data_IF_566448734443
#
_entry.id   IF_566448734443
#
_cell.length_a   1.000
_cell.length_b   1.000
_cell.length_c   1.000
_cell.angle_alpha   90.00
_cell.angle_beta   90.00
_cell.angle_gamma   90.00
#
_symmetry.space_group_name_H-M   'P 1'
#
loop_
_entity.id
_entity.type
_entity.pdbx_description
1 polymer ?
#
# COMPACT_ATOMS: atom_id res chain seq x y z
N UNK A 1 4.16 -16.63 -2.08
CA UNK A 1 2.54 -16.56 -1.09
C UNK A 1 1.73 -15.57 -1.32
N UNK A 2 0.32 -15.79 -1.38
CA UNK A 2 0.09 -14.58 -1.14
C UNK A 2 -1.30 -15.01 -0.04
N UNK A 3 -1.59 -14.52 1.08
CA UNK A 3 -2.87 -14.61 1.56
C UNK A 3 -3.61 -13.79 2.26
N UNK A 4 -4.56 -13.35 2.86
CA UNK A 4 -5.04 -12.87 4.42
C UNK A 4 -4.32 -12.93 5.49
N UNK A 5 -4.01 -10.91 5.75
CA UNK A 5 -3.54 -11.01 7.08
C UNK A 5 -3.95 -11.94 8.37
N UNK A 6 -3.53 -12.58 8.89
CA UNK A 6 -4.13 -13.70 10.22
C UNK A 6 -3.31 -13.08 10.86
N UNK A 7 -3.69 -12.21 12.42
CA UNK A 7 -3.17 -11.65 13.85
C UNK A 7 -2.31 -12.56 14.30
N UNK A 8 -2.49 -13.89 14.79
CA UNK A 8 -2.46 -14.89 15.02
C UNK A 8 -1.43 -15.88 14.66
N UNK A 9 -0.50 -15.62 13.22
CA UNK A 9 -0.02 -16.24 12.22
C UNK A 9 1.43 -15.34 12.02
N UNK A 10 0.69 -13.82 11.59
CA UNK A 10 1.83 -12.91 10.61
C UNK A 10 2.81 -11.67 11.22
N UNK A 11 2.61 -12.10 13.03
CA UNK A 11 3.16 -10.97 13.53
C UNK A 11 4.85 -10.66 13.38
N UNK A 12 5.12 -11.59 12.87
CA UNK A 12 6.62 -12.15 13.28
C UNK A 12 6.83 -11.41 11.66
N UNK A 13 5.98 -11.81 10.94
CA UNK A 13 5.97 -10.98 9.35
C UNK A 13 6.34 -9.72 9.26
N UNK A 14 5.34 -8.91 9.91
CA UNK A 14 4.72 -8.05 9.67
C UNK A 14 6.19 -6.65 10.56
N UNK A 15 6.49 -7.63 11.83
CA UNK A 15 7.83 -6.86 12.21
C UNK A 15 9.32 -7.02 11.31
N UNK A 16 9.58 -8.67 10.69
CA UNK A 16 10.11 -8.17 9.98
C UNK A 16 10.12 -7.71 8.47
N UNK A 17 8.96 -7.06 8.05
CA UNK A 17 8.37 -6.12 6.93
C UNK A 17 9.08 -4.69 7.20
N UNK A 18 8.34 -4.25 8.56
CA UNK A 18 8.68 -3.26 8.83
C UNK A 18 9.98 -2.67 9.22
N UNK A 19 10.97 -3.52 9.48
CA UNK A 19 12.68 -3.33 9.54
C UNK A 19 13.26 -3.47 8.15
N UNK A 20 12.41 -3.56 7.31
CA UNK A 20 12.96 -4.71 5.81
C UNK A 20 12.51 -3.69 4.82
N UNK A 21 11.67 -2.42 5.40
CA UNK A 21 10.87 -1.79 4.25
C UNK A 21 12.14 -1.20 2.98
N UNK A 22 11.23 -0.71 1.97
CA UNK A 22 11.97 0.36 0.87
C UNK A 22 11.62 1.28 1.34
N UNK A 23 13.13 2.28 1.47
CA UNK A 23 13.29 3.78 1.94
C UNK A 23 12.55 4.61 1.85
N UNK A 24 11.44 4.87 0.11
CA UNK A 24 10.48 5.18 -0.05
C UNK A 24 9.13 5.04 0.95
N UNK A 25 8.68 3.63 0.64
CA UNK A 25 7.85 3.50 2.22
C UNK A 25 8.01 3.85 3.03
N UNK A 26 9.28 3.54 3.64
CA UNK A 26 9.24 4.01 5.14
C UNK A 26 9.31 5.53 5.38
N UNK A 27 9.95 6.26 4.54
CA UNK A 27 9.86 7.77 4.39
C UNK A 27 8.72 7.68 4.22
N UNK A 28 7.34 7.18 3.79
CA UNK A 28 5.48 7.69 3.49
C UNK A 28 5.21 7.25 4.77
N UNK A 29 6.05 6.20 5.63
CA UNK A 29 5.09 5.61 6.92
C UNK A 29 5.39 6.79 8.43
N UNK A 30 6.66 7.16 7.92
CA UNK A 30 7.24 8.31 8.93
C UNK A 30 6.49 9.36 8.75
N UNK A 31 6.23 9.88 7.55
CA UNK A 31 5.31 11.22 7.33
C UNK A 31 4.25 11.11 7.93
N UNK A 32 3.61 10.22 7.05
CA UNK A 32 2.03 9.74 7.78
C UNK A 32 1.79 9.91 9.23
N UNK A 33 2.87 9.38 9.91
CA UNK A 33 3.05 9.20 11.44
C UNK A 33 3.49 10.25 12.02
N UNK A 34 3.94 11.43 11.74
CA UNK A 34 4.57 12.49 12.32
C UNK A 34 4.04 12.97 13.20
N UNK A 35 3.21 12.94 13.79
CA UNK A 35 2.23 13.31 14.90
C UNK A 35 2.42 12.69 16.21
N UNK A 36 2.73 11.44 15.95
CA UNK A 36 3.14 10.69 17.06
C UNK A 36 4.81 10.53 17.02
N UNK A 37 5.45 11.22 17.94
CA UNK A 37 7.14 11.44 17.62
C UNK A 37 7.11 9.61 18.59
N UNK A 38 6.48 9.09 18.58
CA UNK A 38 6.79 7.50 19.56
C UNK A 38 6.40 6.61 18.62
N UNK A 39 5.99 6.72 17.23
CA UNK A 39 5.23 5.44 16.40
C UNK A 39 6.42 4.81 15.99
N UNK A 40 6.35 3.60 16.08
CA UNK A 40 7.56 2.31 15.64
C UNK A 40 6.81 1.00 15.44
N UNK A 41 7.53 -0.17 15.54
CA UNK A 41 7.28 -1.14 14.86
C UNK A 41 6.35 -1.73 15.69
N UNK A 42 5.79 -1.76 17.25
CA UNK A 42 4.22 -2.31 17.75
C UNK A 42 3.39 -0.84 17.05
N UNK A 43 3.72 -0.41 16.81
CA UNK A 43 2.18 0.89 16.01
C UNK A 43 2.14 0.42 14.61
N UNK A 44 3.15 0.03 14.32
CA UNK A 44 2.77 -0.35 12.49
C UNK A 44 2.34 -1.90 12.31
N UNK A 45 3.13 -2.55 13.29
CA UNK A 45 1.72 -3.99 13.55
C UNK A 45 0.84 -4.09 14.07
N UNK A 46 0.28 -3.21 14.79
CA UNK A 46 -1.06 -3.39 15.45
C UNK A 46 -1.87 -2.38 14.32
N UNK A 47 -1.23 -1.66 13.70
CA UNK A 47 -1.85 -1.08 12.77
C UNK A 47 -2.12 -2.06 11.12
N UNK A 48 -1.10 -2.55 10.85
CA UNK A 48 -1.78 -3.14 9.66
C UNK A 48 -2.19 -4.56 9.95
N UNK A 49 -2.13 -5.41 11.25
CA UNK A 49 -2.83 -6.30 11.87
C UNK A 49 -4.55 -6.27 12.37
N UNK A 50 -4.85 -4.72 12.40
CA UNK A 50 -5.71 -4.13 12.82
C UNK A 50 -7.51 -4.41 11.68
N UNK A 51 -8.17 -4.46 12.21
CA UNK A 51 -9.31 -4.58 11.32
C UNK A 51 -10.45 -3.48 10.15
N UNK A 52 -9.02 -2.39 10.92
CA UNK A 52 -9.39 -1.15 9.77
C UNK A 52 -9.11 -1.55 7.73
N UNK A 53 -8.45 -2.20 7.13
CA UNK A 53 -8.37 -2.55 6.38
C UNK A 53 -8.57 -4.33 6.44
N UNK A 54 -8.71 -4.59 4.84
CA UNK A 54 -8.80 -6.36 4.53
C UNK A 54 -7.10 -5.89 4.04
N UNK A 55 -6.53 -6.34 4.68
CA UNK A 55 -5.13 -6.62 4.22
C UNK A 55 -4.63 -8.01 3.73
N UNK A 56 -4.12 -8.17 3.05
CA UNK A 56 -3.23 -9.20 2.33
C UNK A 56 -1.43 -8.94 2.46
N UNK A 57 -0.96 -10.36 2.53
CA UNK A 57 0.62 -10.57 2.59
C UNK A 57 1.03 -11.09 1.36
N UNK A 58 2.02 -10.75 0.97
CA UNK A 58 2.80 -11.81 0.30
C UNK A 58 4.10 -12.16 0.57
N UNK A 59 4.88 -13.20 1.03
CA UNK A 59 6.22 -14.25 1.27
C UNK A 59 6.45 -14.81 -0.09
N UNK A 60 7.86 -14.65 0.17
CA UNK A 60 8.86 -15.97 -0.62
C UNK A 60 9.67 -17.03 0.27
N UNK A 61 9.72 -18.12 0.43
CA UNK A 61 10.65 -18.74 1.31
C UNK A 61 10.52 -18.18 3.06
N UNK A 62 9.05 -18.38 3.44
CA UNK A 62 8.78 -17.56 4.29
C UNK A 62 9.09 -15.93 4.85
N UNK A 63 9.74 -14.98 4.03
CA UNK A 63 10.06 -13.74 4.16
C UNK A 63 8.71 -12.64 3.44
N UNK A 64 8.67 -11.91 4.68
CA UNK A 64 7.90 -11.13 4.08
C UNK A 64 7.85 -9.97 2.69
N UNK A 65 7.19 -10.29 1.42
CA UNK A 65 8.21 -9.24 -0.21
C UNK A 65 7.03 -8.04 0.29
N UNK A 66 6.21 -7.81 0.60
CA UNK A 66 4.61 -6.69 0.75
C UNK A 66 3.54 -7.22 1.52
N UNK A 67 2.73 -6.07 1.77
CA UNK A 67 1.83 -6.04 2.26
C UNK A 67 0.89 -4.99 1.15
N UNK A 68 -0.39 -4.87 1.28
CA UNK A 68 -1.11 -4.16 0.96
C UNK A 68 -2.22 -4.34 1.40
N UNK A 69 -3.05 -3.24 1.09
CA UNK A 69 -5.08 -3.33 1.71
C UNK A 69 -5.44 -2.25 0.97
N UNK A 70 -7.14 -2.62 1.51
CA UNK A 70 -7.84 -1.27 1.40
C UNK A 70 -8.60 -1.31 2.40
N UNK A 71 -9.21 -0.02 2.74
CA UNK A 71 -10.23 0.32 4.03
C UNK A 71 -11.42 -0.35 4.30
N UNK A 72 -11.92 -0.83 5.30
CA UNK A 72 -13.08 -1.22 5.39
C UNK A 72 -14.21 -0.08 5.35
N UNK A 73 -13.66 1.33 6.07
CA UNK A 73 -14.67 2.20 5.77
C UNK A 73 -14.35 3.43 4.77
N UNK A 74 -15.17 4.47 4.39
CA UNK A 74 -14.76 5.13 3.46
C UNK A 74 -14.56 6.65 4.37
N UNK A 75 -13.68 7.47 3.29
CA UNK A 75 -13.28 8.63 3.73
C UNK A 75 -14.47 10.02 2.60
N UNK A 76 -15.37 10.38 2.93
CA UNK A 76 -16.22 10.81 1.81
C UNK A 76 -16.07 10.54 0.51
N UNK A 77 -16.79 8.70 0.79
CA UNK A 77 -17.06 7.80 -0.43
C UNK A 77 -15.50 7.46 -0.67
N UNK A 78 -14.89 7.32 -0.73
CA UNK A 78 -13.05 7.15 -0.79
C UNK A 78 -12.61 6.57 -0.16
N UNK A 79 -12.22 4.97 -0.59
CA UNK A 79 -11.75 4.04 0.28
C UNK A 79 -10.16 3.85 0.44
N UNK A 80 -9.46 4.30 0.85
CA UNK A 80 -8.00 4.23 1.46
C UNK A 80 -6.90 3.26 0.96
N UNK A 81 -6.34 2.93 0.22
CA UNK A 81 -5.84 1.80 -0.31
C UNK A 81 -4.10 2.24 0.30
N UNK A 82 -3.06 0.94 0.34
CA UNK A 82 -1.80 1.27 0.55
C UNK A 82 -1.28 -0.15 0.27
N UNK A 83 -0.20 0.31 0.06
CA UNK A 83 1.18 -0.79 -0.38
C UNK A 83 2.42 -0.37 0.51
N UNK A 84 3.04 -1.66 0.94
CA UNK A 84 4.22 -1.26 1.77
C UNK A 84 5.00 -2.57 1.42
N UNK A 85 6.58 -2.67 0.22
CA UNK A 85 7.17 -3.57 0.02
C UNK A 85 8.48 -3.46 0.51
N UNK A 86 9.24 -4.42 0.85
CA UNK A 86 10.19 -4.82 1.46
C UNK A 86 11.25 -4.27 0.31
N UNK A 87 12.89 -4.43 0.85
CA UNK A 87 13.79 -4.43 0.20
C UNK A 87 14.12 -5.26 -1.38
N UNK A 88 14.23 -6.37 -0.68
CA UNK A 88 13.62 -7.93 -1.16
C UNK A 88 12.94 -7.24 -2.33
N UNK A 89 11.96 -7.31 -1.98
CA UNK A 89 10.56 -6.62 -3.46
C UNK A 89 11.30 -5.68 -4.08
N UNK A 90 12.07 -4.53 -3.64
CA UNK A 90 12.51 -3.51 -4.97
C UNK A 90 13.91 -3.62 -5.86
N UNK A 91 14.32 -4.87 -5.11
CA UNK A 91 15.51 -5.50 -5.74
C UNK A 91 15.26 -6.62 -6.12
N UNK A 92 14.09 -7.23 -6.79
CA UNK A 92 13.90 -8.35 -7.84
C UNK A 92 12.40 -8.03 -8.77
N UNK A 93 12.87 -7.67 -9.58
CA UNK A 93 12.16 -7.24 -10.83
C UNK A 93 11.58 -8.12 -11.32
N UNK A 94 11.70 -9.48 -11.40
CA UNK A 94 10.57 -10.57 -11.77
C UNK A 94 9.39 -10.07 -11.05
N UNK A 95 9.59 -10.33 -9.59
CA UNK A 95 8.15 -10.03 -8.18
C UNK A 95 7.56 -8.63 -8.53
N UNK A 96 8.48 -7.82 -9.16
CA UNK A 96 7.58 -6.35 -9.48
C UNK A 96 6.77 -6.79 -10.52
N UNK A 97 7.12 -7.25 -11.52
CA UNK A 97 6.79 -7.37 -13.07
C UNK A 97 4.98 -8.66 -12.97
N UNK A 98 4.99 -9.72 -12.18
CA UNK A 98 4.62 -10.44 -11.35
C UNK A 98 3.66 -9.26 -10.89
N UNK A 99 3.83 -8.74 -10.04
CA UNK A 99 2.82 -7.99 -8.94
C UNK A 99 2.16 -6.68 -9.91
N UNK A 100 2.60 -6.20 -10.91
CA UNK A 100 2.15 -5.09 -11.86
C UNK A 100 1.11 -5.98 -12.46
N UNK A 101 1.28 -7.08 -12.94
CA UNK A 101 0.17 -7.87 -13.24
C UNK A 101 -1.00 -8.12 -13.10
N UNK A 102 -0.75 -8.70 -11.44
CA UNK A 102 -1.64 -8.87 -10.78
C UNK A 102 -2.85 -8.10 -9.49
N UNK A 103 -2.05 -6.74 -9.41
CA UNK A 103 -2.52 -5.72 -9.22
C UNK A 103 -3.53 -4.89 -9.95
N UNK A 104 -3.46 -5.28 -11.63
CA UNK A 104 -5.19 -4.54 -12.01
C UNK A 104 -5.84 -5.29 -11.68
N UNK A 105 -6.00 -6.73 -11.47
CA UNK A 105 -7.22 -7.93 -10.93
C UNK A 105 -7.54 -7.33 -9.26
N UNK A 106 -6.61 -6.79 -8.70
CA UNK A 106 -6.46 -6.49 -7.25
C UNK A 106 -7.69 -5.42 -7.32
N UNK A 107 -6.87 -4.38 -7.89
CA UNK A 107 -7.72 -3.19 -7.93
C UNK A 107 -9.06 -3.28 -8.67
N UNK A 108 -8.90 -3.77 -9.70
CA UNK A 108 -10.08 -4.15 -9.70
C UNK A 108 -11.55 -5.17 -9.45
N UNK A 109 -11.32 -5.80 -8.63
CA UNK A 109 -11.96 -6.53 -7.81
C UNK A 109 -12.37 -5.16 -6.10
N UNK A 110 -11.92 -4.64 -6.04
CA UNK A 110 -12.36 -3.50 -5.10
C UNK A 110 -12.95 -2.23 -5.61
N UNK A 111 -12.50 -1.78 -6.75
CA UNK A 111 -13.54 -0.88 -7.85
C UNK A 111 -15.35 -1.92 -8.35
N UNK A 112 -15.31 -2.97 -7.90
CA UNK A 112 -16.49 -3.64 -7.78
C UNK A 112 -17.62 -3.29 -6.75
N UNK A 113 -17.06 -2.69 -5.74
CA UNK A 113 -17.80 -2.66 -4.49
C UNK A 113 -17.34 -1.19 -3.54
N UNK A 114 -16.34 -0.45 -4.69
CA UNK A 114 -16.32 1.43 -4.47
C UNK A 114 -15.95 1.88 -5.49
N UNK A 115 -16.23 3.12 -5.29
CA UNK A 115 -16.88 3.83 -6.40
C UNK A 115 -15.22 4.62 -6.76
N UNK A 116 -14.45 5.14 -5.31
CA UNK A 116 -13.47 5.65 -5.42
C UNK A 116 -11.87 5.30 -4.82
N UNK A 117 -10.88 5.04 -4.81
CA UNK A 117 -9.92 4.73 -4.22
C UNK A 117 -8.72 5.71 -4.17
N UNK A 118 -8.42 5.62 -3.13
CA UNK A 118 -7.39 7.19 -2.77
C UNK A 118 -5.77 6.80 -2.04
N UNK A 119 -4.96 7.51 -1.79
CA UNK A 119 -4.11 7.68 -0.58
C UNK A 119 -3.35 9.10 -1.01
N UNK A 120 -2.42 9.11 -0.51
CA UNK A 120 -1.55 10.03 -0.56
C UNK A 120 0.21 9.35 -1.21
N UNK A 121 0.89 10.09 -1.64
CA UNK A 121 2.24 9.39 -2.19
C UNK A 121 3.18 10.09 -2.04
N UNK A 122 4.33 9.73 -2.12
CA UNK A 122 5.53 10.12 -2.08
C UNK A 122 5.92 11.37 -3.30
N UNK A 123 6.08 12.36 -3.56
CA UNK A 123 6.07 12.92 -4.95
C UNK A 123 7.08 12.28 -5.68
N UNK A 124 8.27 11.57 -5.22
CA UNK A 124 9.62 11.13 -5.24
C UNK A 124 9.10 9.74 -5.62
N UNK A 125 7.98 9.28 -4.87
CA UNK A 125 7.78 7.58 -5.29
C UNK A 125 7.74 7.61 -7.25
N UNK A 126 8.60 7.93 -7.96
CA UNK A 126 8.50 7.82 -9.37
C UNK A 126 7.82 6.61 -10.06
N UNK A 127 8.19 5.35 -9.03
CA UNK A 127 8.22 3.55 -9.58
C UNK A 127 6.45 3.66 -9.33
N UNK A 128 6.08 3.74 -8.04
CA UNK A 128 4.61 3.94 -8.00
C UNK A 128 3.58 4.65 -8.61
N UNK A 129 4.31 5.84 -8.85
CA UNK A 129 3.19 7.32 -9.67
C UNK A 129 3.04 6.77 -10.99
N UNK A 130 4.13 5.97 -11.42
CA UNK A 130 4.19 5.36 -12.98
C UNK A 130 2.91 3.94 -12.99
N UNK A 131 3.18 3.13 -12.13
CA UNK A 131 2.07 1.96 -12.00
C UNK A 131 1.18 2.93 -11.83
N UNK A 132 0.60 3.44 -10.71
CA UNK A 132 -0.85 4.08 -10.26
C UNK A 132 -1.41 4.40 -11.67
N UNK A 133 -0.44 5.19 -12.19
CA UNK A 133 -1.05 6.04 -13.65
C UNK A 133 -1.18 5.34 -14.76
N UNK A 134 -0.65 3.84 -14.97
CA UNK A 134 -1.29 2.69 -15.39
C UNK A 134 -2.70 2.24 -15.23
N UNK A 135 -2.96 2.17 -14.18
CA UNK A 135 -4.13 1.83 -13.86
C UNK A 135 -5.20 2.45 -14.09
N UNK A 136 -4.78 3.83 -14.69
CA UNK A 136 -5.98 5.36 -14.85
C UNK A 136 -6.29 5.96 -13.43
N UNK A 137 -5.33 6.00 -12.80
CA UNK A 137 -5.09 7.07 -11.32
C UNK A 137 -5.06 8.43 -12.34
N UNK A 138 -5.47 9.64 -11.59
CA UNK A 138 -5.03 11.07 -11.29
C UNK A 138 -4.01 11.03 -10.02
N UNK A 139 -2.94 11.94 -10.32
CA UNK A 139 -2.73 12.82 -9.33
C UNK A 139 -2.53 13.84 -9.01
N UNK A 140 -3.13 14.50 -7.89
CA UNK A 140 -3.42 15.40 -7.94
C UNK A 140 -2.64 16.58 -7.47
N UNK A 141 -1.27 17.08 -7.99
CA UNK A 141 -0.03 17.60 -7.40
C UNK A 141 -0.34 19.20 -6.51
N UNK A 142 -1.55 19.80 -7.15
CA UNK A 142 -2.43 20.76 -6.26
C UNK A 142 -2.71 20.13 -4.97
N UNK A 143 -3.25 19.11 -4.61
CA UNK A 143 -3.66 18.59 -3.49
C UNK A 143 -2.19 17.98 -2.84
N UNK A 144 -1.74 18.47 -2.36
CA UNK A 144 -0.38 18.12 -1.17
C UNK A 144 -0.38 18.60 0.55
N UNK A 145 0.33 17.48 1.16
CA UNK A 145 0.90 17.77 2.33
C UNK A 145 2.66 17.77 2.37
N UNK A 146 3.23 19.13 2.14
CA UNK A 146 4.06 18.82 2.33
C UNK A 146 4.79 18.57 1.05
N UNK A 147 5.80 17.16 0.83
CA UNK A 147 6.29 16.58 -0.03
C UNK A 147 5.24 15.41 -0.56
N UNK A 148 4.19 15.03 0.07
CA UNK A 148 2.49 13.68 -0.37
C UNK A 148 1.98 14.77 -1.15
N UNK A 149 1.72 14.33 -1.96
CA UNK A 149 0.74 14.31 -2.87
C UNK A 149 -1.04 13.34 -3.18
N UNK A 150 -1.69 13.89 -3.20
CA UNK A 150 -3.11 13.22 -3.47
C UNK A 150 -3.12 12.28 -4.84
N UNK A 151 -3.14 11.01 -4.59
CA UNK A 151 -4.03 10.42 -5.96
C UNK A 151 -5.30 9.47 -5.68
N UNK A 152 -6.24 9.36 -6.81
CA UNK A 152 -7.38 8.91 -6.51
C UNK A 152 -7.46 7.95 -7.81
N UNK A 153 -8.38 7.16 -7.65
CA UNK A 153 -8.45 6.05 -8.90
C UNK A 153 -10.12 5.77 -8.88
N UNK A 154 -10.96 6.51 -9.56
CA UNK A 154 -12.07 5.99 -9.70
C UNK A 154 -12.74 4.99 -10.50
N UNK A 155 -14.17 4.19 -10.60
CA UNK A 155 -14.56 3.05 -11.43
C UNK A 155 -14.78 4.17 -12.27
N UNK A 156 -14.60 3.07 -13.37
CA UNK A 156 -14.98 4.17 -14.95
C UNK A 156 -13.88 4.68 -15.42
N UNK A 157 -12.94 4.95 -14.77
CA UNK A 157 -11.34 5.81 -15.16
C UNK A 157 -10.62 4.40 -14.97
N UNK A 158 -10.71 3.39 -14.49
CA UNK A 158 -9.63 2.64 -13.94
C UNK A 158 -9.25 1.43 -15.31
N UNK A 159 -7.85 1.63 -15.86
CA UNK A 159 -7.61 0.52 -16.60
C UNK A 159 -7.11 -0.79 -16.01
N UNK A 160 -8.31 -1.69 -15.28
CA UNK A 160 -8.30 -2.71 -14.43
C UNK A 160 -9.08 -4.13 -15.45
#
# INVERSE_FOLDING_TARGET
>A
MECNICPSKHVSLIRELYINLRSIDALEVKYINRKNSNYGENDFVRDILGEDYQSRIVTDNDKPLCVYGVSNTSLNGMHCIYFLGSKEFENNLSLQKQFIKVSRNIIGEWLQTRECLFNYIHKENHRTIRWLKSLGAVIHYDINDGDMVLFTLRKGDANV
#
